data_IF_466166711308
#
_entry.id   IF_466166711308
#
_cell.length_a   1.000
_cell.length_b   1.000
_cell.length_c   1.000
_cell.angle_alpha   90.00
_cell.angle_beta   90.00
_cell.angle_gamma   90.00
#
_symmetry.space_group_name_H-M   'P 1'
#
loop_
_entity.id
_entity.type
_entity.pdbx_description
1 polymer ?
#
# COMPACT_ATOMS: atom_id res chain seq x y z
N UNK A 1 12.76 19.38 -14.78
CA UNK A 1 12.22 18.74 -13.45
C UNK A 1 11.65 17.09 -14.66
N UNK A 2 11.66 16.89 -13.97
CA UNK A 2 11.03 14.94 -14.87
C UNK A 2 10.49 13.95 -14.27
N UNK A 3 9.11 13.47 -14.82
CA UNK A 3 7.96 12.92 -13.97
C UNK A 3 8.67 11.03 -14.78
N UNK A 4 7.83 10.24 -14.01
CA UNK A 4 7.99 9.06 -14.16
C UNK A 4 6.86 8.52 -13.69
N UNK A 5 5.74 7.96 -14.37
CA UNK A 5 5.08 7.33 -14.05
C UNK A 5 5.50 5.20 -14.00
N UNK A 6 5.13 5.53 -12.09
CA UNK A 6 5.28 4.02 -11.86
C UNK A 6 4.20 3.41 -11.48
N UNK A 7 2.96 3.87 -11.87
CA UNK A 7 1.42 3.18 -11.08
C UNK A 7 1.62 1.69 -11.69
N UNK A 8 2.12 0.95 -12.50
CA UNK A 8 2.34 -0.54 -12.54
C UNK A 8 2.96 -1.30 -11.61
N UNK A 9 4.34 -0.62 -11.06
CA UNK A 9 5.40 -1.00 -10.58
C UNK A 9 4.63 -0.79 -8.84
N UNK A 10 4.63 0.00 -8.80
CA UNK A 10 4.53 0.97 -7.38
C UNK A 10 2.96 0.95 -6.74
N UNK A 11 2.16 0.81 -7.41
CA UNK A 11 0.70 1.22 -7.61
C UNK A 11 0.06 0.43 -6.28
N UNK A 12 -0.79 1.29 -5.44
CA UNK A 12 -1.70 0.27 -4.25
C UNK A 12 -2.76 0.15 -4.48
N UNK A 13 -3.36 -0.16 -6.23
CA UNK A 13 -4.09 -0.78 -6.64
C UNK A 13 -3.90 -1.43 -7.48
N UNK A 14 -3.68 -3.18 -7.27
CA UNK A 14 -3.59 -4.17 -8.16
C UNK A 14 -4.78 -4.87 -9.12
N UNK A 15 -4.73 -4.49 -10.29
CA UNK A 15 -5.57 -5.27 -10.99
C UNK A 15 -6.00 -7.01 -10.69
N UNK A 16 -4.80 -7.85 -9.88
CA UNK A 16 -4.30 -9.28 -9.86
C UNK A 16 -5.13 -9.43 -9.00
N UNK A 17 -6.57 -10.51 -9.00
CA UNK A 17 -6.77 -11.07 -7.29
C UNK A 17 -6.48 -11.55 -6.71
N UNK A 18 -5.46 -12.39 -6.99
CA UNK A 18 -4.56 -13.00 -6.35
C UNK A 18 -3.47 -12.47 -5.04
N UNK A 19 -3.57 -10.73 -5.37
CA UNK A 19 -2.74 -9.57 -4.60
C UNK A 19 -3.91 -8.89 -4.09
N UNK A 20 -5.22 -9.54 -3.87
CA UNK A 20 -6.05 -9.12 -2.80
C UNK A 20 -6.47 -10.00 -1.68
N UNK A 21 -6.82 -9.54 -0.52
CA UNK A 21 -7.48 -10.74 0.83
C UNK A 21 -8.44 -10.25 1.36
N UNK A 22 -9.08 -10.92 0.80
CA UNK A 22 -10.91 -10.75 1.50
C UNK A 22 -11.06 -9.50 0.66
N UNK A 23 -10.93 -9.01 -0.73
CA UNK A 23 -11.00 -7.74 -1.36
C UNK A 23 -10.40 -6.81 -1.06
N UNK A 24 -9.52 -6.55 0.09
CA UNK A 24 -8.53 -5.36 0.54
C UNK A 24 -6.77 -5.62 -0.35
N UNK A 25 -6.44 -4.78 -1.01
CA UNK A 25 -5.31 -5.04 -1.34
C UNK A 25 -4.19 -5.56 -0.37
N UNK A 26 -3.69 -6.73 -0.68
CA UNK A 26 -2.52 -6.90 -0.04
C UNK A 26 -0.65 -6.64 -0.09
N UNK A 27 -0.55 -5.29 0.87
CA UNK A 27 0.42 -5.58 0.21
C UNK A 27 2.20 -6.21 0.77
N UNK A 28 1.42 -7.38 1.35
CA UNK A 28 2.80 -8.28 1.62
C UNK A 28 2.63 -9.19 0.29
N UNK A 29 1.47 -9.61 0.09
CA UNK A 29 1.07 -10.43 -1.51
C UNK A 29 2.37 -8.89 -3.06
N UNK A 30 1.87 -7.72 -2.29
CA UNK A 30 2.83 -7.22 -3.85
C UNK A 30 3.94 -7.28 -3.47
N UNK A 31 4.12 -6.81 -2.60
CA UNK A 31 5.93 -6.57 -2.21
C UNK A 31 7.43 -8.01 -2.48
N UNK A 32 6.35 -9.03 -2.74
CA UNK A 32 6.93 -9.61 -3.31
C UNK A 32 6.77 -10.09 -4.91
N UNK A 33 6.05 -9.77 -5.28
CA UNK A 33 6.20 -9.67 -6.84
C UNK A 33 7.40 -8.75 -7.84
N UNK A 34 7.55 -9.89 -9.13
CA UNK A 34 8.52 -9.30 -10.11
C UNK A 34 8.90 -7.72 -10.01
N UNK A 35 7.33 -7.57 -10.57
CA UNK A 35 7.39 -6.07 -11.06
C UNK A 35 7.01 -4.95 -9.66
N UNK A 36 6.90 -5.03 -8.68
CA UNK A 36 7.37 -4.51 -7.64
C UNK A 36 8.51 -4.16 -6.95
N UNK A 37 8.95 -5.55 -6.85
CA UNK A 37 10.86 -5.40 -6.82
C UNK A 37 11.51 -4.73 -7.80
N UNK A 38 11.38 -4.94 -9.53
CA UNK A 38 11.72 -4.01 -10.26
C UNK A 38 11.20 -2.50 -9.71
N UNK A 39 10.45 -2.22 -9.55
CA UNK A 39 9.76 -1.08 -9.26
C UNK A 39 11.00 -0.53 -8.56
N UNK A 40 11.25 -1.16 -7.07
CA UNK A 40 12.02 -0.83 -5.92
C UNK A 40 13.43 -0.37 -6.68
N UNK A 41 13.88 -1.69 -6.90
CA UNK A 41 15.36 -1.58 -7.98
C UNK A 41 15.31 0.04 -8.83
N UNK A 42 14.91 0.20 -9.55
CA UNK A 42 14.10 1.33 -10.13
C UNK A 42 14.62 2.56 -9.27
N UNK A 43 14.48 2.83 -8.25
CA UNK A 43 14.07 4.16 -7.03
C UNK A 43 15.53 3.84 -6.46
N UNK A 44 16.00 2.68 -6.08
CA UNK A 44 17.32 2.67 -5.99
C UNK A 44 18.17 3.13 -6.57
N UNK A 45 18.10 2.69 -7.89
CA UNK A 45 19.05 2.95 -8.98
C UNK A 45 19.16 3.99 -9.37
N UNK A 46 17.43 5.19 -9.11
CA UNK A 46 17.67 6.36 -9.70
C UNK A 46 18.01 7.51 -8.31
N UNK A 47 18.06 6.81 -7.27
CA UNK A 47 18.51 7.82 -6.22
C UNK A 47 20.13 8.26 -6.21
N UNK A 48 20.59 7.17 -7.22
CA UNK A 48 21.55 7.80 -7.41
C UNK A 48 22.67 8.41 -7.57
N UNK A 49 21.36 8.78 -8.94
CA UNK A 49 21.74 10.19 -9.82
C UNK A 49 20.46 11.08 -9.59
N UNK A 50 19.93 11.10 -9.03
CA UNK A 50 18.50 12.45 -8.75
C UNK A 50 17.99 12.54 -7.49
N UNK A 51 17.82 13.42 -7.10
CA UNK A 51 17.14 13.57 -5.96
C UNK A 51 15.51 13.41 -6.38
N UNK A 52 14.57 12.16 -5.54
CA UNK A 52 13.73 11.45 -6.03
C UNK A 52 12.94 11.84 -5.05
N UNK A 53 11.74 12.26 -5.26
CA UNK A 53 10.33 13.05 -4.58
C UNK A 53 8.99 11.60 -5.13
N UNK A 54 8.34 11.15 -4.39
CA UNK A 54 7.19 10.00 -4.12
C UNK A 54 5.90 10.70 -4.35
N UNK A 55 5.03 11.21 -4.71
CA UNK A 55 3.48 12.14 -4.37
C UNK A 55 2.42 11.70 -4.16
N UNK A 56 2.35 11.14 -2.68
CA UNK A 56 0.79 10.97 -2.32
C UNK A 56 -0.15 11.72 -2.86
N UNK A 57 -1.64 11.21 -2.43
CA UNK A 57 -2.77 11.95 -2.43
C UNK A 57 -3.42 12.13 -0.78
N UNK A 58 -2.59 11.03 0.30
CA UNK A 58 -3.49 11.33 1.47
C UNK A 58 -2.41 12.19 1.93
N UNK A 59 -3.06 13.09 3.00
CA UNK A 59 -2.67 13.97 3.88
C UNK A 59 -2.09 13.02 5.22
N UNK A 60 -2.07 12.02 5.74
CA UNK A 60 -1.27 11.10 6.66
C UNK A 60 -0.81 10.44 5.82
N UNK A 61 0.56 10.36 6.26
CA UNK A 61 2.17 8.79 5.54
C UNK A 61 1.07 7.68 5.73
N UNK A 62 0.84 7.51 7.10
CA UNK A 62 0.40 6.23 7.69
C UNK A 62 -1.22 5.91 6.69
N UNK A 63 -2.04 6.55 5.98
CA UNK A 63 -2.87 6.17 5.10
C UNK A 63 -2.37 5.70 4.07
N UNK A 64 -0.80 6.72 3.63
CA UNK A 64 -0.63 6.04 2.44
C UNK A 64 -0.09 4.79 2.33
N UNK A 65 -0.19 3.95 0.73
CA UNK A 65 0.27 2.71 0.20
C UNK A 65 2.03 3.44 0.41
N UNK A 66 2.15 4.75 -0.40
CA UNK A 66 3.85 4.84 -0.47
C UNK A 66 4.21 4.95 0.67
N UNK A 67 3.62 4.94 1.73
CA UNK A 67 4.54 4.88 3.35
C UNK A 67 4.40 3.44 3.72
N UNK A 68 3.19 2.71 3.69
CA UNK A 68 3.05 1.45 4.32
C UNK A 68 3.54 0.43 3.76
N UNK A 69 3.87 0.51 2.12
CA UNK A 69 4.35 -0.29 1.06
C UNK A 69 5.42 0.15 0.76
N UNK A 70 5.61 0.99 -0.21
CA UNK A 70 6.83 1.98 -0.72
C UNK A 70 8.11 2.11 0.18
N UNK A 71 7.98 3.07 0.82
CA UNK A 71 8.96 3.74 1.91
C UNK A 71 8.78 2.43 2.95
N UNK A 72 8.31 1.46 3.43
CA UNK A 72 8.77 0.35 3.99
C UNK A 72 9.57 -0.66 3.16
N UNK A 73 9.48 -1.08 2.36
CA UNK A 73 10.67 -1.13 1.37
C UNK A 73 12.18 -0.66 0.94
N UNK A 74 11.61 0.19 0.92
CA UNK A 74 13.19 1.28 0.80
C UNK A 74 13.68 1.17 2.09
N UNK A 75 13.53 1.48 2.79
CA UNK A 75 14.04 1.10 4.18
C UNK A 75 14.51 -0.47 4.93
N UNK A 76 13.97 -1.19 4.16
CA UNK A 76 14.15 -2.63 4.29
C UNK A 76 15.19 -2.40 3.30
N UNK A 77 15.45 -1.76 1.94
CA UNK A 77 16.59 -2.00 1.53
C UNK A 77 17.79 -1.23 1.94
N UNK A 78 17.56 -0.26 3.09
CA UNK A 78 18.87 0.28 3.52
C UNK A 78 19.02 1.79 3.19
N UNK A 79 17.76 2.40 2.94
CA UNK A 79 17.41 3.95 2.02
C UNK A 79 17.13 4.35 3.31
N UNK A 80 17.02 5.79 3.94
CA UNK A 80 16.63 6.71 4.47
C UNK A 80 15.41 7.48 3.64
N UNK A 81 14.02 7.06 3.95
CA UNK A 81 12.85 7.22 3.38
C UNK A 81 12.31 8.41 4.41
N UNK A 82 11.78 10.14 3.95
CA UNK A 82 11.27 10.84 4.90
C UNK A 82 9.65 11.12 3.73
N UNK A 83 8.96 11.68 5.09
CA UNK A 83 7.75 12.31 4.44
C UNK A 83 7.54 13.14 4.52
N UNK A 84 7.10 14.23 3.62
CA UNK A 84 7.08 15.29 3.95
C UNK A 84 5.26 15.09 4.08
N UNK A 85 4.84 16.30 5.44
CA UNK A 85 3.47 16.38 5.96
C UNK A 85 2.99 17.47 5.77
N UNK A 86 1.34 17.29 5.92
CA UNK A 86 0.97 18.35 5.06
C UNK A 86 1.54 19.79 6.04
N UNK A 87 2.30 20.12 6.68
CA UNK A 87 2.36 21.57 7.64
C UNK A 87 3.90 22.07 7.31
N UNK A 88 4.33 21.06 6.60
CA UNK A 88 6.06 21.32 5.67
C UNK A 88 6.95 20.54 6.19
N UNK A 89 6.39 19.80 7.73
CA UNK A 89 7.50 18.98 8.47
C UNK A 89 8.04 17.48 7.73
N UNK A 90 9.31 17.44 8.53
CA UNK A 90 9.90 16.10 7.83
C UNK A 90 8.99 15.38 9.04
N UNK A 91 9.33 13.98 8.95
CA UNK A 91 9.04 12.32 9.54
C UNK A 91 9.76 11.48 8.59
N UNK A 92 10.64 10.49 9.80
CA UNK A 92 11.38 9.43 8.90
C UNK A 92 10.36 8.62 8.93
N UNK A 93 11.09 7.16 8.03
CA UNK A 93 10.14 5.79 8.26
C UNK A 93 10.11 4.89 9.20
N UNK A 94 11.08 5.49 10.09
CA UNK A 94 11.55 5.22 11.22
C UNK A 94 10.12 5.79 12.63
N UNK A 95 10.66 6.86 12.45
CA UNK A 95 9.40 7.27 13.76
C UNK A 95 8.04 7.09 12.70
N UNK A 96 8.21 6.61 12.15
CA UNK A 96 6.43 6.43 11.47
C UNK A 96 5.88 4.84 11.89
N UNK A 97 6.93 4.09 12.10
CA UNK A 97 7.09 2.59 12.11
C UNK A 97 7.01 2.58 13.65
N UNK A 98 7.51 3.47 14.67
CA UNK A 98 7.60 3.28 15.99
C UNK A 98 6.13 3.84 16.56
N UNK A 99 5.95 5.15 16.05
CA UNK A 99 4.71 5.47 16.38
C UNK A 99 3.57 4.34 15.67
N UNK A 100 3.22 3.95 14.62
CA UNK A 100 2.39 2.81 14.33
C UNK A 100 2.85 1.27 15.33
N UNK A 101 3.96 0.88 16.01
CA UNK A 101 4.06 0.18 16.69
C UNK A 101 3.37 0.34 17.75
N UNK A 102 3.32 1.41 18.40
CA UNK A 102 2.96 2.31 19.79
C UNK A 102 1.07 1.72 19.66
N UNK A 103 1.00 2.09 18.13
CA UNK A 103 -1.07 2.32 18.94
C UNK A 103 -1.40 0.91 18.55
N UNK A 104 -0.63 -0.15 17.89
CA UNK A 104 -1.02 -1.44 17.46
C UNK A 104 -0.95 -2.20 19.36
N UNK A 105 -0.21 -1.65 20.17
CA UNK A 105 0.28 -1.86 21.59
C UNK A 105 -0.91 -1.80 21.95
N UNK A 106 -1.39 -0.25 22.46
CA UNK A 106 -2.22 0.35 23.08
C UNK A 106 -3.86 -0.27 22.45
N UNK A 107 -4.03 -0.31 21.42
CA UNK A 107 -5.40 -0.97 20.93
C UNK A 107 -5.54 -2.56 21.19
N UNK A 108 -4.02 -3.35 21.36
CA UNK A 108 -4.26 -5.02 22.17
C UNK A 108 -5.00 -4.99 23.74
N UNK A 109 -6.03 -4.37 23.90
CA UNK A 109 -6.56 -4.47 24.87
C UNK A 109 -6.61 -6.02 25.56
N UNK A 110 -5.99 -6.97 25.00
CA UNK A 110 -6.12 -8.68 25.91
C UNK A 110 -5.21 -8.73 26.43
N UNK A 111 -5.23 -8.84 27.58
CA UNK A 111 -4.07 -9.04 28.85
C UNK A 111 -2.88 -10.41 28.25
N UNK A 112 -3.62 -11.09 27.76
CA UNK A 112 -2.56 -12.26 27.42
C UNK A 112 -1.90 -12.16 25.63
N UNK A 113 -2.06 -11.34 25.18
CA UNK A 113 -1.79 -11.18 23.33
C UNK A 113 -0.63 -9.78 23.66
N UNK A 114 0.44 -9.99 24.46
CA UNK A 114 1.72 -9.18 24.33
C UNK A 114 2.32 -8.81 23.09
N UNK A 115 2.07 -9.67 21.87
CA UNK A 115 3.55 -9.60 20.80
C UNK A 115 2.49 -9.27 19.26
N UNK A 116 2.32 -7.41 19.72
CA UNK A 116 2.26 -6.88 18.37
C UNK A 116 3.64 -6.76 17.95
N UNK A 117 3.99 -7.57 16.56
CA UNK A 117 5.28 -6.78 16.06
C UNK A 117 4.82 -5.97 14.95
N UNK A 118 6.33 -5.47 14.68
CA UNK A 118 6.42 -4.10 13.60
C UNK A 118 5.60 -4.30 11.83
N UNK A 119 5.53 -6.11 12.02
CA UNK A 119 4.88 -6.74 10.85
C UNK A 119 3.43 -6.66 10.75
N UNK A 120 2.87 -6.87 11.80
CA UNK A 120 1.78 -6.81 12.50
C UNK A 120 0.83 -6.05 12.48
N UNK A 121 1.48 -4.70 12.72
CA UNK A 121 1.28 -3.52 12.95
C UNK A 121 1.15 -2.77 11.34
N UNK A 122 1.84 -3.32 10.88
CA UNK A 122 2.14 -2.32 9.61
C UNK A 122 0.35 -3.30 8.42
N UNK A 123 0.40 -4.54 8.64
CA UNK A 123 -0.30 -5.40 8.13
C UNK A 123 -1.80 -5.11 8.57
N UNK A 124 -2.35 -4.91 9.91
CA UNK A 124 -3.42 -4.37 10.22
C UNK A 124 -3.80 -2.77 9.83
N UNK A 125 -2.91 -2.08 9.64
CA UNK A 125 -3.12 -0.48 9.44
C UNK A 125 -2.82 -0.74 7.72
N UNK A 126 -2.49 -1.31 7.06
CA UNK A 126 -2.34 -1.71 5.65
C UNK A 126 -4.45 -2.16 5.50
N UNK A 127 -4.70 -2.91 6.22
CA UNK A 127 -6.15 -3.28 6.00
C UNK A 127 -7.27 -2.29 6.20
N UNK A 128 -6.64 -1.44 7.16
CA UNK A 128 -7.61 -0.04 7.04
C UNK A 128 -7.80 0.33 5.99
N UNK A 129 -6.76 1.00 5.57
CA UNK A 129 -6.85 2.07 4.83
C UNK A 129 -6.62 1.64 3.17
N UNK A 130 -6.09 0.21 2.93
CA UNK A 130 -5.54 -0.11 1.75
C UNK A 130 -6.71 -0.41 0.82
N UNK A 131 -6.18 0.03 -0.84
CA UNK A 131 -7.30 -0.19 -1.76
C UNK A 131 -8.30 -1.33 -1.67
N UNK A 132 -10.05 -1.25 -1.86
CA UNK A 132 -11.05 -2.63 -1.45
C UNK A 132 -11.42 -2.12 -2.88
N UNK A 133 -12.02 -3.49 -3.50
CA UNK A 133 -12.64 -3.81 -4.99
C UNK A 133 -13.78 -3.42 -4.61
N UNK A 134 -14.42 -2.61 -5.56
CA UNK A 134 -15.95 -2.15 -5.67
C UNK A 134 -16.31 -3.98 -5.67
N UNK A 135 -17.46 -4.50 -5.21
CA UNK A 135 -18.17 -5.52 -5.25
C UNK A 135 -19.04 -5.09 -6.62
N UNK A 136 -18.43 -6.12 -7.56
CA UNK A 136 -19.30 -5.74 -9.03
C UNK A 136 -20.88 -6.01 -8.88
N UNK A 137 -21.89 -5.42 -8.73
CA UNK A 137 -23.32 -5.68 -8.46
C UNK A 137 -23.55 -6.52 -10.17
N UNK A 138 -23.32 -7.60 -10.02
CA UNK A 138 -24.32 -8.10 -11.07
C UNK A 138 -25.87 -7.48 -11.54
N UNK A 139 -25.52 -6.70 -12.22
CA UNK A 139 -26.75 -5.85 -12.66
C UNK A 139 -27.66 -6.72 -13.58
N UNK A 140 -28.92 -7.06 -12.38
CA UNK A 140 -30.16 -8.14 -13.40
C UNK A 140 -30.53 -8.03 -14.71
N UNK A 141 -29.60 -6.85 -15.42
CA UNK A 141 -29.91 -6.14 -16.56
C UNK A 141 -29.26 -7.50 -17.55
N UNK A 142 -28.17 -7.97 -17.41
CA UNK A 142 -27.45 -8.52 -17.71
C UNK A 142 -28.12 -10.28 -18.06
N UNK A 143 -28.83 -10.68 -17.01
CA UNK A 143 -29.55 -11.64 -17.23
C UNK A 143 -30.32 -12.13 -18.07
N UNK A 144 -31.13 -10.81 -18.02
CA UNK A 144 -32.66 -10.33 -18.81
C UNK A 144 -32.42 -10.13 -20.59
N UNK A 145 -30.82 -9.81 -20.30
CA UNK A 145 -30.62 -9.34 -21.98
C UNK A 145 -30.14 -11.08 -22.51
N UNK A 146 -29.52 -11.69 -21.73
CA UNK A 146 -29.03 -13.03 -22.35
C UNK A 146 -29.98 -13.82 -22.15
N UNK A 147 -31.19 -13.53 -21.96
CA UNK A 147 -31.96 -14.78 -21.51
C UNK A 147 -33.21 -14.32 -22.88
N UNK A 148 -32.77 -13.35 -23.47
CA UNK A 148 -33.50 -12.95 -24.78
C UNK A 148 -32.65 -13.10 -26.03
N UNK A 149 -31.68 -13.01 -25.99
CA UNK A 149 -30.90 -13.27 -26.69
C UNK A 149 -30.74 -14.99 -27.53
N UNK A 150 -30.74 -15.53 -26.49
CA UNK A 150 -30.77 -17.18 -26.54
C UNK A 150 -32.24 -17.63 -26.96
N UNK A 151 -33.76 -17.07 -27.01
CA UNK A 151 -34.76 -17.42 -27.49
C UNK A 151 -35.55 -16.46 -28.52
N UNK A 152 -34.34 -15.68 -29.15
CA UNK A 152 -35.01 -15.18 -30.67
C UNK A 152 -33.72 -15.39 -31.87
#
# INVERSE_FOLDING_TARGET
>A
MHYVFLGKELGGRPRDTRLLTAGVADYEKMAVTANYRQGIRRLVEGAKAYRIALVCSERDPLDCHRCLLVGRSMCESGYAVHHIRHDGSLTTQSELAETLLSKCQDNNRDMFIRDCDLATAYRKRSEQVAYREKRRETNDKDLYDRFYENFG
#
